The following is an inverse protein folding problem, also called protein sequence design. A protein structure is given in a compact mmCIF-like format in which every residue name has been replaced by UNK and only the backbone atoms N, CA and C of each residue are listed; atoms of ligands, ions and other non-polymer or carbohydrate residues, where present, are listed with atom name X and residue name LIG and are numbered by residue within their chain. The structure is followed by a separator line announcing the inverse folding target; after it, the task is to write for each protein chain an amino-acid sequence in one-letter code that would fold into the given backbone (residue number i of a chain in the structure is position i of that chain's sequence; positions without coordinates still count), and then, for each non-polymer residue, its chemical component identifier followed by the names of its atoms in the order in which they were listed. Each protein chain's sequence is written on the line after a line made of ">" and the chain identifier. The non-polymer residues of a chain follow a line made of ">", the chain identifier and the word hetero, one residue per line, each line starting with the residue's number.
data_IF_468544934526
#
_entry.id   IF_468544934526
#
_cell.length_a   1.000
_cell.length_b   1.000
_cell.length_c   1.000
_cell.angle_alpha   90.00
_cell.angle_beta   90.00
_cell.angle_gamma   90.00
#
_symmetry.space_group_name_H-M   'P 1'
#
loop_
_entity.id
_entity.type
_entity.pdbx_description
1 polymer ?
#
# COMPACT_ATOMS: atom_id res chain seq x y z
N UNK A 1 7.03 32.97 7.42
CA UNK A 1 7.72 31.76 8.19
C UNK A 1 8.38 30.92 9.39
N UNK A 2 8.45 31.36 9.96
CA UNK A 2 8.08 30.46 11.17
C UNK A 2 6.74 28.77 11.61
N UNK A 3 6.01 29.24 11.08
CA UNK A 3 4.64 28.25 10.96
C UNK A 3 5.15 27.09 10.16
N UNK A 4 5.49 27.05 8.47
CA UNK A 4 6.15 26.65 7.77
C UNK A 4 7.12 25.35 8.22
N UNK A 5 8.34 26.11 8.89
CA UNK A 5 9.15 25.25 9.19
C UNK A 5 8.98 24.33 10.71
N UNK A 6 7.65 24.75 10.88
CA UNK A 6 7.27 23.71 11.97
C UNK A 6 6.63 22.64 11.47
N UNK A 7 5.87 22.56 10.49
CA UNK A 7 4.79 22.03 9.63
C UNK A 7 5.87 21.10 9.00
N UNK A 8 7.03 20.69 8.81
CA UNK A 8 8.40 19.92 7.88
C UNK A 8 8.63 19.03 8.26
N UNK A 9 8.72 18.82 10.04
CA UNK A 9 9.09 17.67 10.59
C UNK A 9 7.25 16.73 10.87
N UNK A 10 6.18 17.58 10.75
CA UNK A 10 5.29 16.36 10.58
C UNK A 10 4.54 16.17 9.21
N UNK A 11 4.86 16.71 7.95
CA UNK A 11 5.29 16.13 7.07
C UNK A 11 5.68 15.09 6.73
N UNK A 12 7.22 15.23 7.64
CA UNK A 12 8.06 14.24 7.10
C UNK A 12 7.56 12.98 8.11
N UNK A 13 7.61 13.00 9.06
CA UNK A 13 6.63 12.04 10.07
C UNK A 13 5.46 11.26 9.36
N UNK A 14 4.27 11.95 8.96
CA UNK A 14 3.00 11.13 8.15
C UNK A 14 3.91 10.92 6.85
N UNK A 15 4.94 11.09 5.87
CA UNK A 15 5.15 10.48 4.83
C UNK A 15 5.57 9.26 5.20
N UNK A 16 6.44 9.01 6.35
CA UNK A 16 6.88 7.83 6.41
C UNK A 16 5.92 6.79 7.31
N UNK A 17 5.53 7.22 7.78
CA UNK A 17 3.97 6.40 8.14
C UNK A 17 3.22 5.91 6.83
N UNK A 18 3.14 6.45 5.56
CA UNK A 18 2.30 6.04 4.71
C UNK A 18 3.10 5.26 3.77
N UNK A 19 4.36 5.41 3.72
CA UNK A 19 5.74 4.73 3.17
C UNK A 19 5.83 3.09 3.93
N UNK A 20 5.81 3.54 5.44
CA UNK A 20 5.78 2.30 5.91
C UNK A 20 4.58 1.22 5.88
N UNK A 21 3.22 2.13 5.87
CA UNK A 21 2.06 1.44 5.35
C UNK A 21 2.13 0.78 4.10
N UNK A 22 2.78 1.42 3.72
CA UNK A 22 2.68 0.78 1.77
C UNK A 22 3.48 -0.33 1.58
N UNK A 23 4.78 -0.49 2.54
CA UNK A 23 5.50 -1.73 2.63
C UNK A 23 4.61 -2.99 3.15
N UNK A 24 3.87 -3.01 4.19
CA UNK A 24 3.30 -3.75 4.46
C UNK A 24 2.26 -4.67 3.50
N UNK A 25 1.86 -3.61 2.91
CA UNK A 25 0.61 -3.99 1.63
C UNK A 25 1.53 -4.55 0.69
N UNK A 26 2.16 -4.06 0.27
CA UNK A 26 3.23 -4.68 -0.68
C UNK A 26 4.02 -6.02 -0.16
N UNK A 27 4.38 -6.48 0.81
CA UNK A 27 4.34 -7.83 1.72
C UNK A 27 3.52 -8.57 1.61
N UNK A 28 2.34 -8.52 1.83
CA UNK A 28 1.25 -9.22 2.66
C UNK A 28 0.79 -9.61 0.68
N UNK A 29 0.33 -8.24 -0.29
CA UNK A 29 0.27 -8.52 -1.68
C UNK A 29 1.20 -9.91 -2.13
N UNK A 30 2.59 -9.98 -1.62
CA UNK A 30 3.86 -11.17 -2.56
C UNK A 30 2.88 -12.10 -1.29
N UNK A 31 2.84 -12.19 -0.22
CA UNK A 31 2.28 -13.37 0.56
C UNK A 31 0.98 -13.73 -0.14
N UNK A 32 -0.16 -13.21 -0.38
CA UNK A 32 -1.37 -13.93 -1.03
C UNK A 32 -0.78 -13.89 -2.50
N UNK A 33 -0.15 -13.65 -3.01
CA UNK A 33 0.22 -14.76 -4.27
C UNK A 33 1.33 -15.59 -4.11
N UNK A 34 2.09 -15.84 -3.62
CA UNK A 34 2.85 -16.86 -3.16
C UNK A 34 1.12 -17.98 -2.74
N UNK A 35 0.57 -17.77 -1.81
CA UNK A 35 -0.19 -18.52 -1.23
C UNK A 35 -1.00 -19.20 -2.66
N UNK A 36 -1.55 -18.36 -3.07
CA UNK A 36 -2.65 -18.69 -4.43
C UNK A 36 -2.11 -19.18 -5.63
N UNK A 37 -0.67 -19.16 -5.87
CA UNK A 37 0.23 -20.10 -7.18
C UNK A 37 0.26 -21.42 -5.90
N UNK A 38 1.49 -21.54 -4.91
CA UNK A 38 0.97 -22.57 -3.86
C UNK A 38 -0.73 -23.50 -4.13
N UNK A 39 -1.42 -22.87 -4.05
CA UNK A 39 -3.37 -23.41 -3.43
C UNK A 39 -3.12 -24.16 -5.47
N UNK A 40 -3.16 -23.75 -6.27
CA UNK A 40 -3.32 -23.50 -7.76
C UNK A 40 -2.33 -24.71 -8.28
N UNK A 41 -0.93 -24.78 -7.54
CA UNK A 41 -0.74 -26.09 -8.07
C UNK A 41 -1.09 -27.15 -7.08
N UNK A 42 -1.48 -27.22 -6.18
CA UNK A 42 -2.16 -28.48 -5.30
C UNK A 42 -3.52 -28.89 -5.98
N UNK A 43 -4.18 -28.04 -6.43
CA UNK A 43 -5.61 -28.35 -7.37
C UNK A 43 -5.02 -29.30 -8.56
N UNK A 44 -3.77 -28.49 -9.28
CA UNK A 44 -3.38 -28.87 -10.64
C UNK A 44 -2.90 -30.54 -10.23
N UNK A 45 -2.23 -30.72 -9.07
CA UNK A 45 -1.56 -32.03 -8.84
C UNK A 45 -2.81 -32.94 -8.37
N UNK A 46 -3.57 -32.48 -7.80
CA UNK A 46 -4.80 -33.47 -7.36
C UNK A 46 -6.02 -33.97 -8.71
N UNK A 47 -5.60 -32.87 -9.68
CA UNK A 47 -6.41 -32.97 -10.83
C UNK A 47 -5.50 -34.21 -11.84
N UNK A 48 -4.53 -33.90 -11.90
CA UNK A 48 -3.46 -34.26 -12.58
C UNK A 48 -3.20 -36.30 -12.23
N UNK A 49 -3.18 -36.13 -10.79
CA UNK A 49 -3.35 -37.36 -10.32
C UNK A 49 -4.15 -38.07 -10.33
N UNK A 50 -5.32 -37.59 -10.28
CA UNK A 50 -6.83 -38.46 -10.16
C UNK A 50 -6.97 -38.86 -11.67
N UNK A 51 -6.67 -38.06 -12.75
CA UNK A 51 -6.37 -38.52 -14.36
C UNK A 51 -5.54 -39.78 -14.49
N UNK A 52 -4.31 -39.83 -13.40
CA UNK A 52 -3.37 -40.59 -13.76
C UNK A 52 -3.79 -42.01 -13.34
N UNK A 53 -4.49 -41.58 -11.83
CA UNK A 53 -5.39 -43.33 -11.66
C UNK A 53 -6.72 -43.51 -12.29
N UNK A 54 -7.24 -42.80 -13.39
CA UNK A 54 -8.23 -43.36 -13.97
C UNK A 54 -7.41 -44.13 -15.29
N UNK A 55 -6.71 -43.64 -15.44
CA UNK A 55 -6.19 -44.62 -16.47
C UNK A 55 -5.42 -45.50 -16.23
N UNK A 56 -4.83 -45.64 -15.30
CA UNK A 56 -4.42 -47.29 -14.90
C UNK A 56 -5.51 -48.12 -14.82
N UNK A 57 -6.67 -48.05 -15.60
CA UNK A 57 -8.00 -48.85 -15.03
C UNK A 57 -7.91 -50.54 -15.80
N UNK A 58 -6.97 -51.30 -15.51
CA UNK A 58 -6.95 -52.63 -15.67
C UNK A 58 -6.73 -53.47 -14.58
N UNK A 59 -5.36 -53.22 -13.26
CA UNK A 59 -5.19 -54.26 -12.00
C UNK A 59 -4.82 -52.77 -11.49
N UNK A 60 -5.70 -52.38 -10.78
CA UNK A 60 -5.26 -51.59 -9.86
C UNK A 60 -5.78 -52.35 -8.30
N UNK A 61 -4.94 -52.66 -7.77
CA UNK A 61 -5.13 -53.96 -6.18
C UNK A 61 -5.86 -52.87 -5.05
N UNK A 62 -5.76 -53.79 -4.08
CA UNK A 62 -7.19 -53.44 -3.10
C UNK A 62 -6.11 -52.02 -2.05
N UNK A 63 -4.95 -52.32 -2.28
CA UNK A 63 -3.54 -51.82 -1.55
C UNK A 63 -3.54 -50.13 -1.82
N UNK A 64 -3.51 -50.13 -3.50
CA UNK A 64 -3.18 -48.81 -4.16
C UNK A 64 -4.77 -48.27 -4.22
N UNK A 65 -5.71 -48.60 -4.09
CA UNK A 65 -6.57 -47.92 -3.99
C UNK A 65 -6.94 -46.79 -2.45
N UNK A 66 -6.47 -48.40 -1.50
CA UNK A 66 -6.40 -47.36 -0.19
C UNK A 66 -4.96 -46.35 -0.10
N UNK A 67 -3.89 -46.50 -0.86
CA UNK A 67 -2.66 -45.61 -0.51
C UNK A 67 -3.91 -44.18 -1.62
N UNK A 68 -4.61 -44.72 -2.37
CA UNK A 68 -5.13 -43.21 -3.30
C UNK A 68 -5.56 -42.19 -2.00
N UNK A 69 -6.60 -43.65 -1.71
CA UNK A 69 -7.46 -42.57 -0.40
C UNK A 69 -6.49 -41.54 0.49
N UNK A 70 -5.76 -42.05 0.88
CA UNK A 70 -4.86 -41.76 1.76
C UNK A 70 -4.21 -40.45 1.85
N UNK A 71 -3.54 -40.39 0.43
CA UNK A 71 -3.04 -39.57 -0.20
C UNK A 71 -3.97 -38.25 -0.58
N UNK A 72 -4.90 -38.52 -1.04
CA UNK A 72 -6.34 -37.28 -1.84
C UNK A 72 -7.21 -36.60 0.03
N UNK A 73 -6.86 -37.70 0.78
CA UNK A 73 -7.10 -37.22 1.78
C UNK A 73 -6.25 -35.58 3.24
N UNK A 74 -4.85 -36.34 2.47
CA UNK A 74 -3.76 -35.48 2.69
C UNK A 74 -3.80 -34.38 2.03
N UNK A 75 -3.99 -34.24 0.86
CA UNK A 75 -3.84 -33.43 -0.29
C UNK A 75 -4.94 -32.25 -0.24
N UNK A 76 -6.43 -33.36 0.19
CA UNK A 76 -7.64 -31.96 0.63
C UNK A 76 -7.92 -31.23 1.98
N UNK A 77 -6.84 -32.37 3.17
CA UNK A 77 -6.41 -31.45 4.04
C UNK A 77 -5.25 -29.85 3.84
N UNK A 78 -4.35 -30.42 2.70
CA UNK A 78 -3.40 -29.66 2.88
C UNK A 78 -4.09 -28.12 1.78
N UNK A 79 -4.78 -28.09 1.02
CA UNK A 79 -5.42 -27.45 0.03
C UNK A 79 -6.24 -26.52 1.19
N UNK A 80 -7.00 -27.46 2.08
CA UNK A 80 -8.31 -26.69 2.95
C UNK A 80 -7.31 -25.64 4.00
N UNK A 81 -5.62 -26.06 4.11
CA UNK A 81 -5.21 -25.01 5.09
C UNK A 81 -4.35 -23.82 4.24
N UNK A 82 -4.30 -24.07 3.20
CA UNK A 82 -3.77 -23.04 2.16
C UNK A 82 -4.94 -22.07 2.37
N UNK A 83 -6.57 -22.69 1.71
CA UNK A 83 -7.35 -21.54 1.42
C UNK A 83 -7.69 -20.63 2.84
N UNK A 84 -7.44 -21.60 3.73
CA UNK A 84 -7.54 -20.82 5.56
C UNK A 84 -6.54 -19.34 5.53
N UNK A 85 -5.85 -20.22 5.05
CA UNK A 85 -4.14 -19.07 5.10
C UNK A 85 -4.45 -18.20 4.28
N UNK A 86 -5.11 -17.96 3.02
CA UNK A 86 -5.04 -17.21 1.88
C UNK A 86 -6.41 -16.18 2.52
N UNK A 87 -7.15 -16.83 3.17
CA UNK A 87 -8.39 -16.34 3.79
C UNK A 87 -7.91 -15.03 4.99
N UNK A 88 -7.08 -15.60 5.87
CA UNK A 88 -6.49 -14.67 6.98
C UNK A 88 -5.45 -13.90 6.09
N UNK A 89 -4.39 -13.98 5.23
CA UNK A 89 -3.78 -12.92 4.13
C UNK A 89 -4.63 -12.15 4.06
N UNK A 90 -5.63 -12.70 3.48
CA UNK A 90 -6.83 -11.33 2.75
C UNK A 90 -6.84 -10.24 3.83
N UNK A 91 -7.58 -11.23 4.68
CA UNK A 91 -8.54 -10.19 6.05
C UNK A 91 -7.35 -8.94 6.68
N UNK A 92 -5.83 -9.37 6.92
CA UNK A 92 -4.90 -8.80 7.06
C UNK A 92 -4.55 -7.98 5.85
N UNK A 93 -4.35 -8.04 5.51
CA UNK A 93 -4.48 -7.17 3.73
C UNK A 93 -5.34 -5.90 3.96
N UNK A 94 -6.86 -6.23 3.85
CA UNK A 94 -8.02 -5.78 4.15
C UNK A 94 -7.30 -4.69 5.60
N UNK A 95 -7.31 -5.26 6.77
CA UNK A 95 -7.24 -4.08 7.67
C UNK A 95 -5.58 -3.39 7.26
N UNK A 96 -4.30 -4.12 7.19
CA UNK A 96 -3.53 -2.94 6.50
C UNK A 96 -3.41 -1.49 5.46
N UNK A 97 -4.68 -2.39 4.03
CA UNK A 97 -4.98 -1.33 3.29
C UNK A 97 -5.95 -0.15 4.31
N UNK A 98 -6.74 -0.72 5.11
CA UNK A 98 -7.06 0.91 5.70
C UNK A 98 -6.45 1.78 6.51
N UNK A 99 -5.41 1.08 7.36
CA UNK A 99 -4.29 1.49 8.06
C UNK A 99 -4.02 2.43 6.90
N UNK A 100 -3.07 2.11 5.85
CA UNK A 100 -2.39 2.97 4.35
C UNK A 100 -3.82 4.16 4.28
N UNK A 101 -4.61 3.84 4.34
CA UNK A 101 -5.67 5.10 3.60
C UNK A 101 -5.69 6.04 4.46
N UNK A 102 -5.87 5.83 5.84
CA UNK A 102 -5.53 6.31 6.71
C UNK A 102 -4.36 7.07 7.05
N UNK A 103 -3.16 6.68 7.02
CA UNK A 103 -2.00 7.38 6.98
C UNK A 103 -2.08 8.59 5.61
N UNK A 104 -2.31 8.05 4.45
CA UNK A 104 -2.60 8.88 3.01
C UNK A 104 -3.14 9.97 3.43
N UNK A 105 -4.90 10.02 4.13
CA UNK A 105 -5.32 10.63 4.09
C UNK A 105 -4.75 11.90 4.93
N UNK A 106 -4.29 11.11 6.20
CA UNK A 106 -3.26 12.25 6.96
C UNK A 106 -2.42 13.25 6.42
N UNK A 107 -1.64 12.31 6.03
CA UNK A 107 -0.53 12.82 4.97
C UNK A 107 -0.86 13.85 3.98
N UNK A 108 -1.63 14.05 2.81
CA UNK A 108 -2.48 14.05 1.73
C UNK A 108 -3.00 15.22 2.63
N UNK A 109 -3.63 15.72 3.94
CA UNK A 109 -3.98 16.73 4.55
C UNK A 109 -2.95 17.52 4.86
N UNK A 110 -2.01 17.24 5.59
CA UNK A 110 -0.40 18.09 5.64
C UNK A 110 -0.40 18.60 4.74
N UNK A 111 0.22 18.38 3.18
CA UNK A 111 0.16 18.69 2.10
C UNK A 111 -0.40 19.87 1.79
N UNK A 112 -1.58 19.62 1.83
CA UNK A 112 -2.82 20.54 1.43
C UNK A 112 -2.33 22.14 2.44
N UNK A 113 -2.24 21.61 3.82
CA UNK A 113 -2.31 22.81 4.63
C UNK A 113 -0.87 23.86 4.46
N UNK A 114 0.40 22.52 3.88
CA UNK A 114 1.68 23.66 3.64
C UNK A 114 1.54 24.41 2.22
N UNK A 115 0.93 23.56 1.61
CA UNK A 115 0.31 24.65 0.38
C UNK A 115 0.16 25.75 0.19
N UNK A 116 -1.23 25.93 1.47
CA UNK A 116 -2.15 27.06 1.39
C UNK A 116 -1.05 27.74 2.02
N UNK A 117 -0.10 27.71 3.17
CA UNK A 117 0.46 28.52 3.58
C UNK A 117 1.89 29.07 2.79
N UNK A 118 2.49 28.17 2.10
CA UNK A 118 3.29 28.54 0.95
C UNK A 118 2.46 29.65 0.27
N UNK A 119 1.33 29.65 -0.38
CA UNK A 119 0.93 30.36 -1.18
C UNK A 119 0.47 31.78 -0.28
N UNK A 120 -0.10 31.76 0.98
CA UNK A 120 -0.12 33.05 1.70
C UNK A 120 0.97 33.69 1.80
N UNK A 121 2.21 33.05 2.02
CA UNK A 121 3.59 33.63 2.55
C UNK A 121 4.17 34.40 1.30
N UNK A 122 3.69 33.41 0.05
CA UNK A 122 3.99 34.22 -0.98
C UNK A 122 3.54 35.68 -1.13
N UNK A 123 2.12 35.73 -1.18
CA UNK A 123 1.61 37.10 -1.28
C UNK A 123 1.68 38.18 -0.18
N UNK A 124 1.89 37.52 0.79
CA UNK A 124 2.79 38.71 1.74
C UNK A 124 3.98 39.18 1.58
N UNK A 125 5.11 38.36 0.89
CA UNK A 125 6.13 38.85 0.41
C UNK A 125 5.86 39.56 -0.88
N UNK A 126 5.10 39.54 -1.79
CA UNK A 126 4.60 40.29 -2.80
C UNK A 126 4.42 41.62 -2.67
N UNK A 127 3.05 41.51 -1.49
CA UNK A 127 2.66 42.70 -1.04
C UNK A 127 3.80 43.57 -0.60
N UNK A 128 4.69 43.36 0.73
CA UNK A 128 5.97 43.36 1.17
C UNK A 128 7.05 44.40 0.01
N UNK A 129 7.05 43.53 -1.15
CA UNK A 129 8.02 43.96 -1.89
C UNK A 129 7.56 45.37 -2.30
N UNK A 130 6.30 45.12 -3.18
CA UNK A 130 5.60 46.18 -3.49
C UNK A 130 5.38 47.18 -3.02
N UNK A 131 5.15 47.40 -1.78
CA UNK A 131 5.17 48.82 -0.76
C UNK A 131 6.48 49.20 -0.92
N UNK A 132 7.60 48.64 -0.07
CA UNK A 132 8.67 48.90 -0.20
C UNK A 132 9.16 49.73 -1.81
N UNK A 133 9.15 49.12 -2.54
CA UNK A 133 9.12 49.63 -4.15
C UNK A 133 8.34 51.24 -4.03
N UNK A 134 7.61 50.98 -3.82
CA UNK A 134 6.62 52.34 -4.16
C UNK A 134 6.42 53.57 -2.80
N UNK A 135 7.22 53.24 -1.92
CA UNK A 135 7.75 53.73 -0.97
C UNK A 135 9.16 54.86 -1.68
N UNK A 136 10.02 53.93 -2.05
CA UNK A 136 11.47 54.30 -2.70
C UNK A 136 11.16 55.22 -3.90
N UNK A 137 9.97 54.61 -5.23
CA UNK A 137 9.21 55.48 -5.61
C UNK A 137 9.24 57.03 -5.04
N UNK A 138 8.11 57.01 -4.41
CA UNK A 138 7.65 58.47 -3.95
C UNK A 138 8.88 58.90 -3.08
N UNK A 139 9.78 58.64 -2.62
CA UNK A 139 10.61 59.56 -2.12
C UNK A 139 11.37 59.89 -3.18
N UNK A 140 11.85 59.79 -4.14
CA UNK A 140 12.78 59.57 -5.43
C UNK A 140 11.79 60.90 -6.02
N UNK A 141 10.34 60.57 -6.26
CA UNK A 141 9.94 61.83 -6.60
C UNK A 141 9.18 63.26 -6.00
N UNK A 142 9.52 63.21 -4.70
CA UNK A 142 9.11 64.52 -3.65
C UNK A 142 11.00 64.88 -3.48
N UNK A 143 11.94 64.16 -3.80
CA UNK A 143 13.54 64.80 -3.98
C UNK A 143 13.84 65.62 -5.22
N UNK A 144 13.18 65.44 -6.29
CA UNK A 144 13.06 65.56 -7.70
C UNK A 144 11.79 67.36 -7.68
N UNK A 145 11.29 66.87 -6.94
CA UNK A 145 10.35 68.68 -6.82
C UNK A 145 10.63 69.54 -6.07
N UNK A 146 11.79 69.63 -5.49
CA UNK A 146 12.91 70.83 -5.21
C UNK A 146 13.62 71.30 -5.69
#
# INVERSE_FOLDING_TARGET
>A
MKRLKRLKPVEEFTAGKESAAAKVLNELSGKIQAAQHQLQELQRFREQYAAQFHQQNRLVSGLQIKEYQAFLAKLGSGIKAQEEKLSQLRQEFAAARQHWQEAYCRHKGIQKVRDNLQRRSRILTEQALQREMDDLAGRKKRSRSK
#
